data_IF_365544652374
#
_entry.id   IF_365544652374
#
_cell.length_a   1.000
_cell.length_b   1.000
_cell.length_c   1.000
_cell.angle_alpha   90.00
_cell.angle_beta   90.00
_cell.angle_gamma   90.00
#
_symmetry.space_group_name_H-M   'P 1'
#
loop_
_entity.id
_entity.type
_entity.pdbx_description
1 polymer ?
#
# COMPACT_ATOMS: atom_id res chain seq x y z
N UNK A 1 -13.83 -14.97 16.61
CA UNK A 1 -13.48 -13.47 16.46
C UNK A 1 -11.63 -14.10 16.30
N UNK A 2 -11.35 -14.00 15.30
CA UNK A 2 -9.66 -14.58 15.07
C UNK A 2 -9.07 -12.67 15.46
N UNK A 3 -7.89 -12.81 16.40
CA UNK A 3 -6.83 -12.02 16.60
C UNK A 3 -6.05 -12.67 15.19
N UNK A 4 -6.16 -11.14 14.19
CA UNK A 4 -4.85 -11.33 13.46
C UNK A 4 -4.23 -10.78 13.96
N UNK A 5 -2.61 -11.51 14.10
CA UNK A 5 -1.75 -11.50 15.14
C UNK A 5 -1.09 -10.24 14.02
N UNK A 6 -1.27 -8.65 14.41
CA UNK A 6 -0.34 -7.88 13.72
C UNK A 6 1.07 -7.59 13.79
N UNK A 7 1.89 -8.82 14.67
CA UNK A 7 3.30 -8.73 14.55
C UNK A 7 3.92 -8.97 13.27
N UNK A 8 3.34 -9.56 12.62
CA UNK A 8 4.33 -10.14 10.93
C UNK A 8 4.56 -8.94 10.29
N UNK A 9 3.16 -7.78 10.43
CA UNK A 9 3.47 -6.78 9.65
C UNK A 9 4.23 -5.30 10.03
N UNK A 10 4.85 -5.51 11.55
CA UNK A 10 6.13 -4.38 11.63
C UNK A 10 7.47 -5.12 11.03
N UNK A 11 7.75 -6.32 10.61
CA UNK A 11 8.82 -6.74 9.97
C UNK A 11 9.21 -6.05 8.55
N UNK A 12 8.12 -5.98 8.20
CA UNK A 12 7.75 -5.09 6.45
C UNK A 12 8.44 -3.68 6.21
N UNK A 13 8.34 -2.85 7.26
CA UNK A 13 8.96 -1.68 7.20
C UNK A 13 10.34 -1.20 7.87
N UNK A 14 10.84 -2.23 8.43
CA UNK A 14 12.40 -2.07 8.85
C UNK A 14 12.81 -2.06 7.27
N UNK A 15 12.91 -2.97 6.56
CA UNK A 15 13.39 -3.14 4.91
C UNK A 15 13.03 -1.60 4.23
N UNK A 16 12.42 -1.17 4.74
CA UNK A 16 11.83 -0.12 3.56
C UNK A 16 13.03 1.01 3.55
N UNK A 17 14.06 1.43 4.15
CA UNK A 17 14.19 2.06 4.82
C UNK A 17 15.96 2.64 3.86
N UNK A 18 16.39 1.89 3.10
CA UNK A 18 17.50 1.63 1.96
C UNK A 18 17.75 2.54 0.90
N UNK A 19 16.60 2.79 0.45
CA UNK A 19 16.76 3.44 -1.15
C UNK A 19 16.74 5.00 -1.56
N UNK A 20 17.77 5.45 -0.22
CA UNK A 20 17.15 7.28 -0.58
C UNK A 20 18.60 7.03 -1.36
N UNK A 21 18.50 7.54 -2.34
CA UNK A 21 19.48 8.62 -3.63
C UNK A 21 18.93 7.60 -5.10
N UNK A 22 18.93 9.08 -5.69
CA UNK A 22 19.81 8.78 -7.19
C UNK A 22 18.11 8.66 -8.41
N UNK A 23 17.45 8.37 -8.37
CA UNK A 23 16.46 8.73 -9.82
C UNK A 23 15.22 9.34 -9.27
N UNK A 24 14.73 10.15 -9.04
CA UNK A 24 13.78 11.43 -9.10
C UNK A 24 12.90 11.51 -10.09
N UNK A 25 13.62 11.37 -10.87
CA UNK A 25 12.63 11.24 -12.14
C UNK A 25 12.73 10.44 -13.34
N UNK A 26 12.83 9.23 -12.81
CA UNK A 26 12.57 7.61 -13.47
C UNK A 26 11.55 7.18 -12.52
N UNK A 27 11.26 7.04 -11.62
CA UNK A 27 10.17 6.27 -10.18
C UNK A 27 8.80 7.00 -10.53
N UNK A 28 8.56 7.84 -11.31
CA UNK A 28 6.84 8.22 -11.19
C UNK A 28 6.19 6.92 -12.40
N UNK A 29 6.50 5.67 -11.46
CA UNK A 29 5.83 4.54 -12.64
C UNK A 29 5.50 3.41 -10.92
N UNK A 30 4.58 2.56 -11.43
CA UNK A 30 3.85 1.48 -10.63
C UNK A 30 5.34 0.25 -10.76
N UNK A 31 5.71 0.43 -9.45
CA UNK A 31 6.44 -0.83 -8.97
C UNK A 31 6.18 -2.38 -8.23
N UNK A 32 6.37 -3.20 -8.60
CA UNK A 32 6.52 -4.03 -7.68
C UNK A 32 8.12 -4.99 -7.38
N UNK A 33 7.48 -5.00 -5.64
CA UNK A 33 8.65 -5.36 -4.77
C UNK A 33 8.00 -6.59 -3.94
N UNK A 34 8.79 -7.54 -3.53
CA UNK A 34 8.76 -8.42 -2.68
C UNK A 34 9.17 -8.14 -1.30
N UNK A 35 8.38 -8.56 -0.26
CA UNK A 35 8.78 -8.07 0.93
C UNK A 35 8.18 -9.04 2.10
N UNK A 36 9.53 -9.30 2.69
CA UNK A 36 9.24 -10.50 3.83
C UNK A 36 9.05 -12.17 3.18
N UNK A 37 9.15 -11.98 1.91
CA UNK A 37 9.37 -13.10 1.06
C UNK A 37 7.95 -13.59 0.77
N UNK A 38 6.42 -13.71 1.08
CA UNK A 38 5.00 -13.50 0.95
C UNK A 38 4.13 -12.41 0.70
N UNK A 39 5.07 -10.67 0.89
CA UNK A 39 4.24 -9.66 0.25
C UNK A 39 4.29 -9.28 -0.84
N UNK A 40 3.79 -9.01 -1.56
CA UNK A 40 4.04 -8.66 -2.83
C UNK A 40 3.21 -7.10 -2.94
N UNK A 41 3.84 -6.33 -2.73
CA UNK A 41 3.83 -4.91 -3.02
C UNK A 41 3.56 -4.41 -4.93
N UNK A 42 2.56 -3.82 -4.79
CA UNK A 42 2.44 -3.06 -5.99
C UNK A 42 2.07 -1.46 -6.34
N UNK A 43 2.57 -0.36 -6.73
CA UNK A 43 2.47 1.20 -5.76
C UNK A 43 3.34 1.63 -6.93
N UNK A 44 2.61 3.25 -6.65
CA UNK A 44 3.34 4.19 -7.08
C UNK A 44 3.74 5.41 -6.39
N UNK A 45 4.69 6.50 -6.42
CA UNK A 45 5.19 7.44 -5.86
C UNK A 45 4.14 8.39 -6.40
N UNK A 46 4.10 9.21 -4.80
CA UNK A 46 3.12 10.91 -5.12
C UNK A 46 3.77 11.58 -5.98
N UNK A 47 2.69 12.55 -6.63
CA UNK A 47 3.47 13.36 -7.36
C UNK A 47 4.05 14.91 -6.61
N UNK A 48 3.03 14.97 -5.52
CA UNK A 48 3.72 16.59 -4.68
C UNK A 48 5.04 15.79 -3.35
N UNK A 49 5.11 14.87 -2.64
CA UNK A 49 5.74 14.14 -1.93
C UNK A 49 6.65 13.27 -1.76
N UNK A 50 8.08 13.49 -1.73
CA UNK A 50 8.80 12.03 -1.43
C UNK A 50 8.73 11.25 -0.72
N UNK A 51 7.98 10.19 -0.63
CA UNK A 51 7.75 9.05 0.52
C UNK A 51 5.84 9.09 0.28
N UNK A 52 5.46 9.61 -0.19
CA UNK A 52 3.91 9.32 -0.32
C UNK A 52 4.12 7.97 -1.06
N UNK A 53 3.39 7.09 -1.29
CA UNK A 53 2.94 6.18 -2.00
C UNK A 53 1.30 5.49 -2.18
N UNK A 54 0.87 5.32 -3.28
CA UNK A 54 -0.34 4.79 -3.27
C UNK A 54 -0.05 3.03 -4.10
N UNK A 55 -0.76 2.15 -3.38
CA UNK A 55 -0.49 1.09 -4.43
C UNK A 55 -1.66 -0.25 -3.35
N UNK A 56 -1.60 -1.31 -3.52
CA UNK A 56 -1.64 -2.67 -3.21
C UNK A 56 -1.07 -3.46 -2.59
N UNK A 57 -1.53 -4.34 -1.90
CA UNK A 57 -0.36 -5.63 -1.42
C UNK A 57 -1.09 -7.14 -2.08
N UNK A 58 -0.53 -8.08 -2.45
CA UNK A 58 -0.98 -9.10 -2.29
C UNK A 58 0.15 -10.33 -1.52
N UNK A 59 -0.86 -11.67 -0.75
CA UNK A 59 0.03 -12.35 0.08
C UNK A 59 -0.37 -13.74 -0.36
N UNK A 60 1.04 -14.16 -0.41
CA UNK A 60 0.96 -15.36 -1.22
C UNK A 60 0.56 -16.32 0.22
N UNK A 61 0.02 -17.75 0.22
CA UNK A 61 -1.04 -18.07 -1.22
C UNK A 61 -2.37 -17.41 -1.84
N UNK A 62 -2.74 -16.27 -1.14
CA UNK A 62 -3.85 -15.86 -1.16
C UNK A 62 -3.90 -14.69 -2.26
N UNK A 63 -3.39 -14.88 -3.42
CA UNK A 63 -2.99 -13.90 -4.43
C UNK A 63 -4.18 -13.36 -5.35
N UNK A 64 -5.22 -13.63 -5.18
CA UNK A 64 -6.40 -13.53 -5.71
C UNK A 64 -7.23 -12.00 -5.44
N UNK A 65 -6.64 -11.44 -4.36
CA UNK A 65 -6.98 -10.66 -2.75
C UNK A 65 -5.71 -9.69 -3.30
N UNK A 66 -6.28 -8.31 -3.37
CA UNK A 66 -5.72 -7.58 -3.42
C UNK A 66 -5.76 -6.59 -1.55
N UNK A 67 -5.33 -6.06 -1.01
CA UNK A 67 -5.50 -5.30 -0.05
C UNK A 67 -4.70 -4.13 -0.65
N UNK A 68 -5.50 -2.76 -0.16
CA UNK A 68 -4.78 -1.56 -0.33
C UNK A 68 -3.92 -1.52 0.53
N UNK A 69 -3.37 -0.32 0.03
CA UNK A 69 -2.28 0.23 1.05
C UNK A 69 -1.35 1.77 0.14
N UNK A 70 -1.65 2.39 1.57
CA UNK A 70 -0.86 3.76 1.61
C UNK A 70 0.03 3.67 2.60
N UNK A 71 1.66 4.62 2.08
CA UNK A 71 2.49 5.45 2.47
C UNK A 71 2.31 6.78 2.58
N UNK A 72 2.42 7.48 3.81
CA UNK A 72 2.31 8.78 3.81
C UNK A 72 3.74 9.36 4.83
N UNK A 73 4.03 10.14 4.32
CA UNK A 73 5.14 11.29 5.17
C UNK A 73 4.22 12.05 5.66
N UNK A 74 4.90 12.75 6.87
CA UNK A 74 4.29 14.05 7.80
C UNK A 74 5.78 14.66 8.45
N UNK A 75 5.53 15.68 8.52
CA UNK A 75 6.64 16.29 9.11
C UNK A 75 7.07 16.54 10.82
N UNK A 76 5.02 16.22 11.41
CA UNK A 76 4.16 16.58 12.55
C UNK A 76 4.41 15.33 12.79
N UNK A 77 4.38 15.22 14.47
CA UNK A 77 4.16 13.48 15.47
C UNK A 77 2.71 13.15 15.18
N UNK A 78 2.51 12.31 14.18
CA UNK A 78 1.27 11.48 13.78
C UNK A 78 1.46 9.83 15.00
N UNK A 79 2.05 10.15 15.64
CA UNK A 79 2.28 8.47 16.32
C UNK A 79 1.16 8.54 17.26
N UNK A 80 0.44 9.50 17.66
CA UNK A 80 -0.68 9.53 17.95
C UNK A 80 -2.28 8.70 17.59
N UNK A 81 -2.01 8.63 16.37
CA UNK A 81 -2.84 8.30 15.21
C UNK A 81 -2.93 6.65 15.08
N UNK A 82 -1.55 6.25 15.76
CA UNK A 82 -1.25 4.72 15.50
C UNK A 82 -2.24 3.86 15.83
N UNK A 83 -2.62 2.67 15.14
CA UNK A 83 -4.20 1.94 15.72
C UNK A 83 -5.49 2.53 15.09
N UNK A 84 -5.28 3.70 15.10
CA UNK A 84 -6.97 4.23 14.54
C UNK A 84 -7.13 4.08 13.09
N UNK A 85 -8.59 4.69 12.47
CA UNK A 85 -8.79 4.72 11.20
C UNK A 85 -8.34 6.55 10.70
N UNK A 86 -8.04 6.75 9.82
CA UNK A 86 -7.43 7.80 9.46
C UNK A 86 -8.45 7.63 7.76
N UNK A 87 -9.48 8.48 7.99
CA UNK A 87 -10.37 8.41 6.18
C UNK A 87 -9.91 8.72 5.36
N UNK A 88 -9.66 8.48 4.03
CA UNK A 88 -9.28 8.56 2.97
C UNK A 88 -9.91 9.72 2.02
N UNK A 89 -10.38 10.47 1.42
CA UNK A 89 -11.09 10.48 0.18
C UNK A 89 -10.17 10.13 -0.92
N UNK A 90 -10.63 9.67 -1.68
CA UNK A 90 -10.20 8.69 -3.55
C UNK A 90 -10.88 9.91 -4.13
N UNK A 91 -10.55 10.27 -5.24
CA UNK A 91 -10.81 10.93 -6.57
C UNK A 91 -10.26 10.50 -7.68
N UNK A 92 -11.01 10.59 -8.60
CA UNK A 92 -10.08 10.44 -10.17
C UNK A 92 -10.13 11.29 -10.97
N UNK A 93 -9.37 11.28 -12.33
CA UNK A 93 -9.72 12.55 -13.06
C UNK A 93 -11.15 12.84 -13.79
N UNK A 94 -12.09 11.72 -13.56
CA UNK A 94 -13.18 11.57 -14.28
C UNK A 94 -14.30 12.57 -12.96
N UNK A 95 -13.71 12.79 -11.72
CA UNK A 95 -14.90 12.73 -10.78
C UNK A 95 -15.62 11.72 -10.05
N UNK A 96 -15.07 10.50 -10.34
CA UNK A 96 -15.55 9.60 -9.20
C UNK A 96 -14.92 9.39 -7.98
N UNK A 97 -15.46 9.54 -6.89
CA UNK A 97 -14.90 9.48 -5.52
C UNK A 97 -15.76 8.72 -4.60
N UNK A 98 -14.31 8.13 -3.68
CA UNK A 98 -14.99 6.86 -3.11
C UNK A 98 -14.28 7.53 -1.51
N UNK A 99 -14.35 6.93 -0.31
CA UNK A 99 -13.73 7.30 1.16
C UNK A 99 -13.44 5.98 1.78
N UNK A 100 -12.39 5.66 2.26
CA UNK A 100 -11.78 4.62 2.66
C UNK A 100 -11.57 5.06 4.32
N UNK A 101 -11.45 4.20 4.74
CA UNK A 101 -11.17 4.54 6.05
C UNK A 101 -10.37 3.21 6.67
N UNK A 102 -9.04 3.50 6.42
CA UNK A 102 -7.55 2.40 6.34
C UNK A 102 -7.23 2.44 8.02
N UNK A 103 -6.69 1.86 8.65
CA UNK A 103 -5.95 2.09 9.97
C UNK A 103 -4.75 2.02 9.23
N UNK A 104 -3.88 3.15 10.25
CA UNK A 104 -2.95 3.61 10.42
C UNK A 104 -2.20 2.63 11.53
N UNK A 105 -1.12 1.37 10.48
CA UNK A 105 -0.78 0.49 11.26
C UNK A 105 0.85 0.36 11.99
N UNK A 106 1.35 1.49 11.17
CA UNK A 106 2.91 2.23 11.59
C UNK A 106 2.96 3.13 11.65
N UNK A 107 3.97 3.66 12.79
CA UNK A 107 4.77 5.31 12.63
C UNK A 107 6.17 4.94 12.50
N UNK A 108 7.03 5.20 11.56
CA UNK A 108 8.69 5.09 11.65
C UNK A 108 8.79 6.20 11.64
N UNK A 109 9.68 6.68 12.56
CA UNK A 109 10.37 8.29 12.52
C UNK A 109 11.93 7.76 11.52
N UNK A 110 12.00 8.44 10.73
CA UNK A 110 12.70 8.89 9.56
C UNK A 110 13.69 10.08 9.52
N UNK A 111 14.86 10.63 9.90
CA UNK A 111 15.28 11.40 9.91
C UNK A 111 14.20 13.03 10.35
N UNK A 112 13.29 12.62 10.95
CA UNK A 112 12.95 14.22 10.88
C UNK A 112 11.21 13.78 10.02
N UNK A 113 11.23 12.73 9.42
CA UNK A 113 10.06 12.80 8.83
C UNK A 113 9.32 11.40 9.21
N UNK A 114 7.82 11.31 9.67
CA UNK A 114 7.22 9.64 10.12
C UNK A 114 6.34 9.42 8.77
N UNK A 115 6.59 8.12 8.40
CA UNK A 115 5.97 7.45 7.20
C UNK A 115 5.27 6.69 8.02
N UNK A 116 4.00 6.55 7.67
CA UNK A 116 3.03 5.41 7.75
C UNK A 116 2.29 4.83 6.86
N UNK A 117 2.08 3.26 7.22
CA UNK A 117 1.78 2.18 6.62
C UNK A 117 0.26 2.18 7.08
N UNK A 118 -1.33 2.06 5.46
CA UNK A 118 -1.86 1.74 5.93
C UNK A 118 -2.40 0.90 4.98
N UNK A 119 -3.19 0.24 6.23
CA UNK A 119 -4.45 -0.82 5.18
C UNK A 119 -6.03 -1.03 5.56
N UNK A 120 -6.54 -0.87 4.28
CA UNK A 120 -8.10 -1.14 4.21
C UNK A 120 -8.21 -2.96 4.20
N UNK A 121 -9.16 -3.09 5.24
CA UNK A 121 -9.69 -4.40 5.24
C UNK A 121 -11.20 -3.86 5.24
N UNK A 122 -12.49 -4.18 4.81
CA UNK A 122 -13.40 -4.16 4.75
C UNK A 122 -13.78 -5.32 6.28
N UNK A 123 -14.57 -4.77 7.19
CA UNK A 123 -15.56 -5.57 8.21
C UNK A 123 -15.53 -6.86 8.02
N UNK A 124 -15.95 -7.42 6.70
CA UNK A 124 -16.65 -8.76 6.23
C UNK A 124 -15.11 -9.30 5.37
N UNK A 125 -13.74 -9.10 5.46
CA UNK A 125 -12.92 -9.70 4.80
C UNK A 125 -12.53 -9.58 3.33
N UNK A 126 -13.58 -9.02 2.68
CA UNK A 126 -13.42 -8.58 1.49
C UNK A 126 -12.64 -7.43 0.75
N UNK A 127 -11.86 -8.26 0.03
CA UNK A 127 -10.43 -7.51 -0.61
C UNK A 127 -11.51 -6.36 -1.66
N UNK A 128 -10.73 -4.99 -1.61
CA UNK A 128 -11.73 -3.68 -2.63
C UNK A 128 -11.03 -3.66 -3.86
N UNK A 129 -10.63 -4.84 -4.36
CA UNK A 129 -10.17 -5.08 -5.24
C UNK A 129 -10.65 -4.84 -6.78
N UNK A 130 -12.13 -5.47 -6.94
CA UNK A 130 -12.83 -5.75 -8.09
C UNK A 130 -13.13 -3.80 -8.41
N UNK A 131 -13.52 -2.86 -7.16
CA UNK A 131 -13.98 -1.55 -7.05
C UNK A 131 -12.75 -0.84 -7.59
N UNK A 132 -11.67 -0.75 -6.97
CA UNK A 132 -10.38 -0.51 -7.20
C UNK A 132 -9.55 -1.02 -8.49
N UNK A 133 -10.18 -1.75 -9.40
CA UNK A 133 -9.68 -2.08 -10.36
C UNK A 133 -10.17 -1.71 -11.41
N UNK A 134 -11.20 -1.52 -11.36
CA UNK A 134 -12.06 -0.02 -12.49
C UNK A 134 -12.17 1.26 -11.90
N UNK A 135 -11.59 1.69 -10.87
CA UNK A 135 -11.33 2.92 -10.53
C UNK A 135 -10.08 3.03 -10.88
N UNK A 136 -8.97 2.29 -10.94
CA UNK A 136 -7.75 2.70 -11.29
C UNK A 136 -7.24 2.53 -13.29
N UNK A 137 -8.19 1.71 -13.06
CA UNK A 137 -7.94 1.05 -15.30
C UNK A 137 -8.56 2.17 -15.72
N UNK A 138 -9.62 2.62 -15.65
CA UNK A 138 -10.49 3.63 -16.03
C UNK A 138 -9.86 5.31 -15.89
N UNK A 139 -8.50 5.02 -14.71
CA UNK A 139 -8.50 7.03 -14.72
C UNK A 139 -6.55 7.09 -15.35
N UNK A 140 -6.49 8.45 -15.44
CA UNK A 140 -5.45 8.80 -15.33
C UNK A 140 -4.40 9.23 -14.30
N UNK A 141 -4.95 9.53 -12.93
CA UNK A 141 -4.57 9.69 -11.82
C UNK A 141 -5.95 9.47 -10.94
N UNK A 142 -5.38 9.58 -9.61
CA UNK A 142 -6.30 9.63 -8.30
C UNK A 142 -5.23 10.33 -7.38
N UNK A 143 -6.72 11.19 -6.72
CA UNK A 143 -6.05 12.20 -5.88
C UNK A 143 -6.72 11.88 -4.41
N UNK A 144 -5.61 11.58 -3.52
CA UNK A 144 -5.79 11.26 -2.15
C UNK A 144 -5.70 12.25 -0.97
N UNK A 145 -6.70 12.65 -0.19
CA UNK A 145 -6.87 13.20 0.72
C UNK A 145 -7.23 12.87 1.97
N UNK A 146 -6.35 13.42 3.33
CA UNK A 146 -6.84 13.16 4.38
C UNK A 146 -7.74 14.23 5.22
N UNK A 147 -8.54 13.47 5.89
CA UNK A 147 -9.58 14.31 6.64
C UNK A 147 -8.97 15.04 7.19
N UNK A 148 -9.76 16.97 7.58
CA UNK A 148 -9.16 18.22 7.86
C UNK A 148 -9.17 17.62 9.23
N UNK A 149 -9.92 16.81 10.12
CA UNK A 149 -9.87 16.73 12.06
C UNK A 149 -8.37 16.27 11.66
N UNK A 150 -7.50 15.74 10.63
CA UNK A 150 -6.40 15.26 11.05
C UNK A 150 -5.03 16.39 11.06
N UNK A 151 -5.21 17.15 12.24
CA UNK A 151 -4.21 18.22 11.70
C UNK A 151 -2.71 17.90 12.14
N UNK A 152 -1.98 17.07 12.30
CA UNK A 152 -0.92 16.69 12.25
C UNK A 152 -0.54 16.00 11.12
N UNK A 153 -1.53 15.73 10.16
CA UNK A 153 -0.58 15.59 9.14
C UNK A 153 -1.04 16.80 8.14
N UNK A 154 0.55 17.30 8.34
CA UNK A 154 1.01 18.45 7.54
C UNK A 154 0.32 18.85 6.00
N UNK A 155 0.59 17.83 5.45
CA UNK A 155 0.46 17.29 3.77
C UNK A 155 -0.63 16.34 3.78
N UNK A 156 -1.80 17.16 3.25
CA UNK A 156 -3.03 16.19 2.96
C UNK A 156 -3.38 15.49 2.11
N UNK A 157 -2.62 16.27 0.96
CA UNK A 157 -3.47 15.63 -0.18
C UNK A 157 -2.14 15.41 -1.17
N UNK A 158 -2.34 13.92 -2.11
CA UNK A 158 -1.25 14.13 -3.01
C UNK A 158 -1.91 13.46 -3.95
N UNK A 159 -1.10 13.62 -5.41
CA UNK A 159 -1.73 12.38 -6.83
C UNK A 159 -0.52 11.66 -6.87
N UNK A 160 -1.69 10.57 -7.76
CA UNK A 160 -0.89 9.37 -7.90
C UNK A 160 -0.94 9.08 -9.40
N UNK A 161 -0.32 8.57 -10.29
CA UNK A 161 -0.28 8.21 -11.68
C UNK A 161 -0.85 6.96 -11.91
N UNK A 162 -1.92 6.68 -12.53
CA UNK A 162 -2.65 5.29 -12.83
C UNK A 162 -1.63 4.48 -13.79
N UNK A 163 -1.36 5.21 -14.85
CA UNK A 163 -0.61 4.82 -15.70
C UNK A 163 0.39 3.64 -15.48
N UNK A 164 0.10 2.55 -15.87
CA UNK A 164 0.44 1.03 -15.45
C UNK A 164 0.09 0.39 -14.20
N UNK A 165 -0.87 0.75 -13.54
CA UNK A 165 -1.54 -0.22 -13.02
C UNK A 165 -1.75 -1.50 -12.85
N UNK A 166 -2.40 -1.89 -14.35
CA UNK A 166 -2.91 -2.58 -14.58
C UNK A 166 -1.94 -3.81 -15.12
N UNK A 167 -0.26 -3.35 -15.17
CA UNK A 167 0.69 -3.98 -16.00
C UNK A 167 1.64 -4.72 -14.50
N UNK A 168 1.46 -3.71 -13.56
CA UNK A 168 1.93 -3.93 -12.05
C UNK A 168 1.03 -4.95 -11.46
N UNK A 169 0.08 -4.35 -11.65
CA UNK A 169 -1.06 -5.91 -11.11
C UNK A 169 -1.21 -7.10 -11.74
N UNK A 170 -0.62 -7.55 -12.57
CA UNK A 170 -0.46 -8.65 -13.49
C UNK A 170 0.67 -8.94 -12.87
N UNK A 171 2.09 -8.24 -12.76
CA UNK A 171 3.25 -8.68 -12.58
C UNK A 171 3.50 -8.98 -10.91
N UNK A 172 2.82 -8.86 -10.17
CA UNK A 172 2.44 -8.82 -9.06
C UNK A 172 1.57 -10.08 -8.75
N UNK A 173 0.49 -10.68 -9.51
CA UNK A 173 -0.09 -11.91 -9.31
C UNK A 173 0.50 -12.86 -9.72
N UNK A 174 1.28 -12.34 -10.80
CA UNK A 174 2.02 -13.89 -11.45
C UNK A 174 3.56 -14.01 -10.41
N UNK A 175 3.78 -13.31 -9.66
CA UNK A 175 4.83 -13.25 -8.90
C UNK A 175 4.43 -13.95 -7.48
N UNK A 176 3.02 -13.77 -7.15
CA UNK A 176 2.83 -14.15 -5.56
C UNK A 176 2.37 -15.29 -5.94
N UNK A 177 1.64 -16.12 -6.91
CA UNK A 177 1.53 -17.14 -7.56
C UNK A 177 2.92 -17.81 -7.84
N UNK A 178 3.53 -17.76 -8.22
CA UNK A 178 5.21 -17.97 -8.54
C UNK A 178 5.32 -18.53 -7.24
N UNK A 179 5.53 -17.71 -5.64
CA UNK A 179 6.11 -17.53 -4.68
C UNK A 179 5.16 -18.86 -4.24
N UNK A 180 3.67 -19.00 -4.21
CA UNK A 180 2.78 -20.38 -3.34
C UNK A 180 3.07 -21.22 -4.20
N UNK A 181 3.72 -21.68 -5.77
CA UNK A 181 4.23 -22.90 -5.71
C UNK A 181 5.29 -23.19 -5.92
N UNK A 182 6.36 -22.44 -5.08
CA UNK A 182 7.46 -22.89 -4.39
C UNK A 182 7.23 -23.15 -2.92
N UNK A 183 6.70 -22.64 -2.20
CA UNK A 183 6.78 -23.10 -1.08
C UNK A 183 5.80 -24.17 -1.18
N UNK A 184 4.82 -24.53 -1.96
CA UNK A 184 4.35 -26.51 -2.17
C UNK A 184 5.47 -27.37 -1.99
N UNK A 185 6.52 -27.11 -3.08
CA UNK A 185 7.28 -27.91 -3.25
C UNK A 185 8.00 -28.12 -2.34
N UNK A 186 8.61 -27.46 -1.78
CA UNK A 186 9.28 -27.14 -0.29
C UNK A 186 8.68 -27.90 0.66
N UNK A 187 7.49 -28.19 0.65
CA UNK A 187 6.63 -28.90 1.96
C UNK A 187 6.93 -30.29 1.48
N UNK A 188 6.61 -30.23 0.43
CA UNK A 188 6.35 -31.48 -0.17
C UNK A 188 7.71 -32.60 -0.05
N UNK A 189 8.59 -32.03 -0.57
CA UNK A 189 10.05 -32.59 -0.04
C UNK A 189 10.60 -32.76 1.33
N UNK A 190 10.13 -31.66 2.27
CA UNK A 190 9.58 -32.11 3.54
C UNK A 190 8.93 -33.07 4.27
N UNK A 191 7.71 -33.63 3.84
CA UNK A 191 7.67 -34.84 4.40
C UNK A 191 7.64 -36.34 3.38
N UNK A 192 8.69 -35.92 2.97
CA UNK A 192 9.40 -37.59 1.88
C UNK A 192 10.17 -38.08 3.12
#
# INVERSE_FOLDING_TARGET
MQKIKYSAIIVLFSSIGLFASEDFDKSRVWDVQIVGGDFIFYRVPGQAVWGHRYGFVKQSPNCSQDQFFVEWSSYEDIKPYEGKYVPFSLVNDQGVSTTLNPTLIAVKDFTNIMQVGFFAEDDRGYSYSSAFNDFNKNSKQVTLSIGDDFENFDIKTDTFLTSGYEKARMNAEKTCRGLASNDQILTAELMR
#
